data_IF_699954877959
#
_entry.id   IF_699954877959
#
_cell.length_a   1.000
_cell.length_b   1.000
_cell.length_c   1.000
_cell.angle_alpha   90.00
_cell.angle_beta   90.00
_cell.angle_gamma   90.00
#
_symmetry.space_group_name_H-M   'P 1'
#
loop_
_entity.id
_entity.type
_entity.pdbx_description
1 polymer ?
#
# COMPACT_ATOMS: atom_id res chain seq x y z
N UNK A 1 -20.60 -3.83 -1.10
CA UNK A 1 -20.36 -2.57 0.02
C UNK A 1 -19.02 -2.75 -0.29
N UNK A 2 -18.22 -1.37 -0.69
CA UNK A 2 -16.81 -1.79 -1.38
C UNK A 2 -15.82 -1.52 -0.28
N UNK A 3 -14.86 -2.33 -0.35
CA UNK A 3 -13.81 -2.08 0.37
C UNK A 3 -13.14 -1.37 -0.09
N UNK A 4 -11.99 -0.84 0.89
CA UNK A 4 -10.50 0.45 0.34
C UNK A 4 -9.63 -0.05 1.90
N UNK A 5 -8.45 0.01 1.40
CA UNK A 5 -7.44 0.35 2.42
C UNK A 5 -6.55 1.46 2.24
N UNK A 6 -6.17 2.24 3.08
CA UNK A 6 -5.43 3.06 3.12
C UNK A 6 -3.58 2.31 3.35
N UNK A 7 -2.44 3.17 2.62
CA UNK A 7 -1.10 2.60 2.69
C UNK A 7 -0.24 3.40 2.12
N UNK A 8 0.83 3.00 2.00
CA UNK A 8 1.79 3.58 1.11
C UNK A 8 2.51 2.56 0.45
N UNK A 9 3.53 2.83 -0.57
CA UNK A 9 4.21 1.67 -1.08
C UNK A 9 6.00 1.68 -0.71
N UNK A 10 6.44 0.80 -0.65
CA UNK A 10 7.79 0.38 -0.17
C UNK A 10 8.64 -0.02 -0.95
N UNK A 11 8.28 -0.94 -1.94
CA UNK A 11 8.79 -1.25 -2.91
C UNK A 11 8.34 -1.23 -4.30
N UNK A 12 9.04 -1.15 -5.25
CA UNK A 12 8.70 -1.41 -6.86
C UNK A 12 9.47 -2.45 -7.42
N UNK A 13 9.01 -3.46 -7.82
CA UNK A 13 9.99 -3.84 -9.26
C UNK A 13 9.35 -3.61 -10.75
N UNK A 14 10.26 -3.21 -11.50
CA UNK A 14 9.07 -3.63 -12.73
C UNK A 14 10.37 -4.50 -13.66
N UNK A 15 9.80 -5.69 -14.04
CA UNK A 15 10.07 -6.09 -14.56
C UNK A 15 10.28 -6.36 -16.57
N UNK A 16 10.93 -6.90 -17.28
CA UNK A 16 11.32 -6.40 -18.93
C UNK A 16 10.38 -6.76 -19.45
N UNK A 17 9.82 -7.69 -19.05
CA UNK A 17 8.15 -8.32 -20.03
C UNK A 17 6.36 -6.85 -19.61
N UNK A 18 7.38 -6.11 -18.84
CA UNK A 18 6.35 -4.94 -18.56
C UNK A 18 5.73 -5.22 -17.41
N UNK A 19 5.74 -6.14 -16.28
CA UNK A 19 4.90 -6.35 -15.37
C UNK A 19 5.48 -5.83 -13.91
N UNK A 20 4.63 -5.75 -13.00
CA UNK A 20 5.20 -4.72 -11.91
C UNK A 20 4.51 -5.38 -10.76
N UNK A 21 5.25 -5.60 -10.03
CA UNK A 21 5.26 -5.80 -8.66
C UNK A 21 5.43 -4.57 -7.65
N UNK A 22 4.63 -4.79 -6.58
CA UNK A 22 4.73 -3.49 -5.56
C UNK A 22 4.80 -4.23 -4.10
N UNK A 23 5.27 -4.11 -3.11
CA UNK A 23 4.94 -4.03 -2.09
C UNK A 23 4.10 -2.97 -0.98
N UNK A 24 3.30 -3.07 -0.59
CA UNK A 24 2.29 -2.13 -0.06
C UNK A 24 1.84 -1.96 1.47
N UNK A 25 1.97 -0.94 2.43
CA UNK A 25 1.84 -1.11 3.76
C UNK A 25 0.54 -0.99 4.21
N UNK A 26 -0.44 -1.45 4.74
CA UNK A 26 -1.75 -1.20 5.17
C UNK A 26 -1.41 -0.70 6.37
N UNK A 27 -2.41 0.48 6.94
CA UNK A 27 -2.11 1.92 7.71
C UNK A 27 -3.02 1.13 8.97
N UNK A 28 -3.96 0.67 8.03
CA UNK A 28 -5.01 -0.41 9.09
C UNK A 28 -4.76 -1.17 10.06
N UNK A 29 -4.60 -2.49 8.94
CA UNK A 29 -4.39 -3.72 9.70
C UNK A 29 -2.60 -4.04 10.17
N UNK A 30 -1.85 -2.65 10.02
CA UNK A 30 -0.60 -3.20 10.46
C UNK A 30 0.32 -4.22 9.65
N UNK A 31 0.17 -4.69 8.25
CA UNK A 31 0.22 -5.24 7.47
C UNK A 31 1.30 -4.74 6.72
N UNK A 32 2.04 -5.97 5.70
CA UNK A 32 2.32 -5.34 4.30
C UNK A 32 1.85 -6.90 3.54
N UNK A 33 1.55 -6.49 2.30
CA UNK A 33 1.03 -7.35 1.38
C UNK A 33 1.35 -7.13 -0.04
N UNK A 34 1.86 -7.96 -0.66
CA UNK A 34 2.59 -7.61 -2.33
C UNK A 34 1.18 -8.10 -3.42
N UNK A 35 1.64 -6.93 -4.41
CA UNK A 35 0.59 -6.48 -5.52
C UNK A 35 1.45 -6.77 -6.44
N UNK A 36 0.87 -7.59 -8.05
CA UNK A 36 1.99 -7.96 -8.80
C UNK A 36 0.71 -7.30 -10.04
N UNK A 37 0.72 -7.24 -11.15
CA UNK A 37 0.13 -7.40 -12.58
C UNK A 37 0.19 -8.20 -13.21
N UNK A 38 1.37 -9.44 -12.87
CA UNK A 38 1.36 -11.17 -13.43
C UNK A 38 0.16 -11.50 -13.05
N UNK A 39 -0.63 -12.07 -13.60
CA UNK A 39 -2.06 -12.88 -13.00
C UNK A 39 -1.60 -14.22 -12.30
N UNK A 40 -0.36 -14.91 -12.78
CA UNK A 40 0.21 -15.91 -11.70
C UNK A 40 0.25 -15.66 -10.66
N UNK A 41 0.75 -14.75 -10.03
CA UNK A 41 1.38 -13.85 -9.05
C UNK A 41 0.34 -13.46 -8.55
N UNK A 42 0.68 -13.19 -6.74
CA UNK A 42 -0.17 -12.37 -5.65
C UNK A 42 -1.65 -12.18 -5.57
N UNK A 43 -1.74 -10.78 -5.52
CA UNK A 43 -2.82 -9.92 -5.24
C UNK A 43 -2.94 -9.33 -6.75
N UNK A 44 -3.92 -9.18 -7.46
CA UNK A 44 -3.66 -8.58 -9.28
C UNK A 44 -4.17 -7.44 -9.22
N UNK A 45 -3.21 -6.49 -9.63
CA UNK A 45 -3.55 -5.13 -10.04
C UNK A 45 -3.70 -4.72 -11.41
N UNK A 46 -4.73 -4.21 -12.15
CA UNK A 46 -4.65 -3.41 -13.79
C UNK A 46 -3.04 -2.86 -13.45
N UNK A 47 -2.14 -2.53 -14.68
CA UNK A 47 -1.60 -2.13 -14.85
C UNK A 47 -1.78 -0.83 -15.09
N UNK A 48 -2.31 -0.16 -15.25
CA UNK A 48 -3.11 1.46 -14.93
C UNK A 48 -2.82 1.74 -13.25
N UNK A 49 -3.30 0.68 -12.36
CA UNK A 49 -3.13 0.77 -11.31
C UNK A 49 -1.91 0.77 -10.62
N UNK A 50 -1.46 -0.07 -10.51
CA UNK A 50 0.07 -0.65 -10.55
C UNK A 50 1.31 0.29 -10.61
N UNK A 51 1.01 1.27 -11.96
CA UNK A 51 1.84 2.32 -12.24
C UNK A 51 1.93 3.50 -11.54
N UNK A 52 0.29 4.03 -11.34
CA UNK A 52 -0.10 4.97 -10.31
C UNK A 52 0.72 4.52 -8.86
N UNK A 53 0.69 3.85 -8.43
CA UNK A 53 0.81 3.17 -6.98
C UNK A 53 2.37 3.64 -6.97
N UNK A 54 3.13 2.55 -8.31
CA UNK A 54 4.59 2.52 -8.40
C UNK A 54 5.33 4.02 -8.58
N UNK A 55 4.32 5.01 -9.01
CA UNK A 55 5.46 6.81 -8.91
C UNK A 55 4.77 7.22 -7.64
N UNK A 56 4.21 6.54 -6.88
CA UNK A 56 4.28 6.98 -5.27
C UNK A 56 5.22 6.96 -4.27
N UNK A 57 6.40 5.58 -5.25
CA UNK A 57 7.66 4.93 -4.21
C UNK A 57 8.48 6.26 -3.89
N UNK A 58 8.70 6.46 -2.83
CA UNK A 58 9.65 7.62 -2.12
C UNK A 58 9.07 8.13 -1.70
N UNK A 59 7.68 8.48 -1.70
CA UNK A 59 7.19 10.30 -2.08
C UNK A 59 6.55 9.92 -0.30
N UNK A 60 5.78 10.92 0.68
CA UNK A 60 5.54 10.84 1.55
C UNK A 60 4.21 11.10 0.89
N UNK A 61 3.24 10.33 0.73
CA UNK A 61 1.94 10.06 -0.10
C UNK A 61 1.68 8.51 0.70
N UNK A 62 0.10 8.85 1.09
CA UNK A 62 -0.71 8.10 1.28
C UNK A 62 -1.65 7.81 0.03
N UNK A 63 -1.44 5.92 -0.43
CA UNK A 63 -2.50 6.21 -1.68
C UNK A 63 -3.52 4.84 -0.79
N UNK A 64 -4.69 5.17 -1.12
CA UNK A 64 -5.86 4.49 -0.95
C UNK A 64 -6.42 3.91 -2.30
N UNK A 65 -6.46 2.49 -2.12
CA UNK A 65 -7.02 1.69 -2.75
C UNK A 65 -8.53 1.71 -3.02
N UNK A 66 -9.48 1.39 -3.60
CA UNK A 66 -11.22 0.79 -3.72
C UNK A 66 -10.94 -0.54 -4.69
N UNK A 67 -11.49 -1.58 -3.92
CA UNK A 67 -12.00 -2.59 -4.33
C UNK A 67 -13.40 -2.98 -4.52
N UNK A 68 -13.76 -3.51 -5.57
CA UNK A 68 -15.35 -3.99 -5.78
C UNK A 68 -15.56 -4.85 -5.13
N UNK A 69 -16.87 -5.63 -4.74
CA UNK A 69 -17.12 -6.82 -4.65
C UNK A 69 -16.26 -8.17 -4.41
N UNK A 70 -15.80 -8.60 -5.74
CA UNK A 70 -15.11 -9.31 -6.18
C UNK A 70 -13.54 -9.16 -5.52
N UNK A 71 -13.35 -7.96 -4.80
CA UNK A 71 -11.69 -8.22 -4.87
C UNK A 71 -10.46 -7.75 -5.72
N UNK A 72 -11.26 -6.75 -6.52
CA UNK A 72 -10.26 -6.71 -7.85
C UNK A 72 -9.99 -4.95 -7.56
N UNK A 73 -8.99 -4.08 -7.54
CA UNK A 73 -8.80 -3.01 -7.35
C UNK A 73 -9.34 -2.08 -8.63
N UNK A 74 -10.24 -1.18 -8.47
CA UNK A 74 -10.89 -0.54 -9.00
C UNK A 74 -10.10 1.08 -9.33
N UNK A 75 -10.04 1.72 -8.26
CA UNK A 75 -9.68 3.16 -8.13
C UNK A 75 -8.35 3.14 -6.77
N UNK A 76 -7.21 4.43 -8.02
CA UNK A 76 -6.62 5.08 -5.99
C UNK A 76 -6.90 5.92 -6.06
N UNK A 77 -6.73 6.29 -4.71
CA UNK A 77 -6.83 8.28 -4.75
C UNK A 77 -6.01 8.27 -4.02
N UNK A 78 -4.90 9.43 -4.16
CA UNK A 78 -3.73 9.79 -3.43
C UNK A 78 -4.18 11.18 -2.33
N UNK A 79 -3.69 10.39 -0.83
CA UNK A 79 -4.10 11.27 0.36
C UNK A 79 -2.79 11.79 0.68
N UNK A 80 -2.86 13.13 1.28
CA UNK A 80 -1.42 13.76 1.72
C UNK A 80 -0.95 12.99 3.35
N UNK A 81 0.30 12.97 3.04
CA UNK A 81 0.71 12.40 3.99
C UNK A 81 1.04 13.48 5.15
N UNK A 82 0.11 13.48 6.58
CA UNK A 82 -0.03 14.31 7.43
C UNK A 82 1.70 13.86 8.19
N UNK A 83 2.71 14.43 8.58
CA UNK A 83 3.91 14.17 8.86
C UNK A 83 3.63 14.41 10.27
N UNK A 84 3.17 14.85 11.37
CA UNK A 84 3.22 15.40 12.48
C UNK A 84 2.02 14.42 12.82
N UNK A 85 1.14 14.00 12.37
CA UNK A 85 -0.26 13.39 13.08
C UNK A 85 0.33 11.81 12.54
N UNK A 86 1.03 11.59 11.57
CA UNK A 86 1.37 9.90 11.63
C UNK A 86 2.68 9.63 11.37
N UNK A 87 3.87 10.52 12.49
CA UNK A 87 4.82 10.04 12.44
C UNK A 87 4.53 9.89 14.36
N UNK A 88 3.31 10.76 14.82
CA UNK A 88 3.04 10.61 16.26
C UNK A 88 2.63 9.06 16.42
N UNK A 89 1.62 8.94 15.61
CA UNK A 89 0.86 7.91 15.84
C UNK A 89 1.80 6.18 15.48
N UNK A 90 2.78 6.69 14.96
CA UNK A 90 3.95 5.58 14.83
C UNK A 90 4.80 5.76 16.21
N UNK A 91 5.01 6.70 16.68
CA UNK A 91 5.89 6.35 17.58
C UNK A 91 4.87 5.75 19.09
N UNK A 92 3.55 6.06 18.91
CA UNK A 92 2.42 5.68 20.08
C UNK A 92 2.79 3.95 19.46
N UNK A 93 2.57 3.25 18.55
CA UNK A 93 2.84 1.79 17.98
C UNK A 93 4.13 1.58 18.82
N UNK A 94 4.99 1.87 18.40
CA UNK A 94 6.42 1.45 18.75
C UNK A 94 6.86 1.91 20.14
N UNK A 95 6.56 2.32 21.24
CA UNK A 95 6.22 3.02 22.58
C UNK A 95 5.56 1.60 23.19
N UNK A 96 4.83 0.86 22.88
CA UNK A 96 3.85 -0.71 22.94
C UNK A 96 4.46 -1.94 22.56
N UNK A 97 4.97 -1.88 21.64
CA UNK A 97 5.85 -3.03 21.43
C UNK A 97 7.29 -2.96 22.57
N UNK A 98 7.85 -2.24 22.77
CA UNK A 98 8.95 -1.73 23.83
C UNK A 98 8.04 -2.61 25.38
N UNK A 99 7.03 -2.15 25.46
CA UNK A 99 6.81 -2.42 26.75
C UNK A 99 6.33 -3.85 26.97
N UNK A 100 5.77 -4.10 25.54
CA UNK A 100 5.30 -5.76 25.69
C UNK A 100 6.75 -6.77 25.47
N UNK A 101 7.11 -6.61 25.81
CA UNK A 101 8.85 -7.00 25.35
C UNK A 101 9.31 -7.40 26.26
N UNK A 102 8.96 -7.05 27.99
CA UNK A 102 9.93 -7.38 28.88
C UNK A 102 8.89 -8.72 29.82
#
# INVERSE_FOLDING_TARGET
>A
MGKNIVGFVFYVIKFDNGDIEIGFYNKDSDSADNYSTDESRGRKLSKEIAQTLADTLGRNIWAKIHFNEKGAATKVELEEYDFEKDVHRLKQKLSKLVVTGR
#
